data_IF_487118814709
#
_entry.id   IF_487118814709
#
_cell.length_a   1.000
_cell.length_b   1.000
_cell.length_c   1.000
_cell.angle_alpha   90.00
_cell.angle_beta   90.00
_cell.angle_gamma   90.00
#
_symmetry.space_group_name_H-M   'P 1'
#
loop_
_entity.id
_entity.type
_entity.pdbx_description
1 polymer ?
#
# COMPACT_ATOMS: atom_id res chain seq x y z
N UNK A 1 34.60 -33.86 -13.92
CA UNK A 1 35.47 -34.24 -15.18
C UNK A 1 34.49 -34.05 -16.38
N UNK A 2 33.99 -33.12 -17.46
CA UNK A 2 33.28 -33.21 -18.51
C UNK A 2 33.34 -31.89 -18.87
N UNK A 3 33.84 -30.81 -19.01
CA UNK A 3 33.58 -29.47 -19.83
C UNK A 3 32.40 -29.44 -21.21
N UNK A 4 31.60 -29.55 -21.13
CA UNK A 4 30.74 -29.00 -22.98
C UNK A 4 31.08 -27.52 -22.79
N UNK A 5 31.97 -26.89 -24.06
CA UNK A 5 31.60 -25.65 -24.65
C UNK A 5 30.55 -25.66 -25.64
N UNK A 6 30.14 -24.74 -25.44
CA UNK A 6 28.92 -24.63 -26.86
C UNK A 6 29.28 -23.28 -27.22
N UNK A 7 29.50 -23.47 -28.02
CA UNK A 7 30.47 -21.96 -29.19
C UNK A 7 28.87 -21.29 -29.95
N UNK A 8 28.74 -20.12 -29.77
CA UNK A 8 27.75 -18.82 -30.41
C UNK A 8 28.06 -18.89 -32.04
N UNK A 9 27.44 -19.11 -32.77
CA UNK A 9 27.19 -18.77 -33.95
C UNK A 9 26.24 -17.23 -34.10
N UNK A 10 27.26 -16.04 -34.33
CA UNK A 10 26.54 -15.11 -34.94
C UNK A 10 26.56 -15.23 -36.31
N UNK A 11 25.36 -14.91 -36.79
CA UNK A 11 25.12 -14.92 -38.45
C UNK A 11 24.76 -13.41 -38.54
N UNK A 12 25.60 -12.50 -38.93
CA UNK A 12 25.27 -11.16 -39.29
C UNK A 12 24.55 -11.21 -40.85
N UNK A 13 23.13 -10.73 -40.87
CA UNK A 13 23.18 -10.50 -42.12
C UNK A 13 22.21 -8.89 -42.86
N UNK A 14 23.27 -8.35 -43.62
CA UNK A 14 23.16 -6.88 -43.81
C UNK A 14 22.67 -7.10 -44.77
N UNK A 15 21.37 -6.16 -45.01
CA UNK A 15 20.34 -5.66 -45.88
C UNK A 15 20.67 -4.33 -45.88
N UNK A 16 21.47 -3.91 -47.79
CA UNK A 16 21.54 -2.83 -48.22
C UNK A 16 19.98 -2.32 -48.56
N UNK A 17 19.87 -0.82 -48.43
CA UNK A 17 19.02 -0.12 -48.87
C UNK A 17 19.48 0.77 -49.94
N UNK A 18 18.76 0.21 -51.11
CA UNK A 18 19.27 1.38 -52.26
C UNK A 18 18.04 2.37 -52.27
N UNK A 19 18.87 3.78 -52.53
CA UNK A 19 18.22 4.57 -52.73
C UNK A 19 18.24 5.17 -54.35
N UNK A 20 16.85 5.98 -54.24
CA UNK A 20 16.75 6.74 -55.66
C UNK A 20 16.25 8.06 -55.28
N UNK A 21 16.82 8.59 -55.14
CA UNK A 21 16.28 10.91 -55.28
C UNK A 21 16.14 10.94 -56.24
N UNK A 22 15.00 12.08 -56.43
CA UNK A 22 14.45 12.70 -57.27
C UNK A 22 14.16 14.37 -56.42
N UNK A 23 15.03 15.48 -56.54
CA UNK A 23 14.73 16.64 -56.30
C UNK A 23 13.18 17.24 -56.67
N UNK A 24 12.51 18.10 -56.31
CA UNK A 24 12.17 19.38 -56.73
C UNK A 24 11.47 20.46 -55.57
N UNK A 25 12.14 21.41 -55.60
CA UNK A 25 12.14 22.46 -54.68
C UNK A 25 10.45 22.93 -54.49
N UNK A 26 10.30 24.06 -53.17
CA UNK A 26 9.22 24.98 -53.19
C UNK A 26 8.34 24.76 -51.87
N UNK A 27 9.00 25.80 -51.46
CA UNK A 27 8.44 26.85 -50.28
C UNK A 27 7.30 26.61 -48.86
N UNK A 28 7.77 27.37 -48.28
CA UNK A 28 7.20 27.68 -47.04
C UNK A 28 5.48 27.32 -46.71
N UNK A 29 5.46 26.73 -45.68
CA UNK A 29 4.56 27.00 -44.55
C UNK A 29 4.10 26.66 -43.43
N UNK A 30 4.48 27.18 -42.27
CA UNK A 30 4.36 27.05 -40.44
C UNK A 30 2.62 26.93 -40.86
N UNK A 31 2.48 25.65 -39.97
CA UNK A 31 1.66 25.26 -39.47
C UNK A 31 1.77 23.96 -38.15
N UNK A 32 1.61 24.39 -37.28
CA UNK A 32 1.73 23.74 -35.68
C UNK A 32 0.59 22.62 -35.91
N UNK A 33 1.29 21.46 -35.92
CA UNK A 33 0.50 20.26 -35.99
C UNK A 33 0.88 19.30 -34.61
N UNK A 34 -0.20 20.01 -33.31
CA UNK A 34 -0.40 18.99 -32.54
C UNK A 34 -0.71 17.63 -33.24
N UNK A 35 0.24 16.79 -32.83
CA UNK A 35 -0.31 15.14 -32.86
C UNK A 35 -0.73 14.93 -32.02
N UNK A 36 -2.02 14.76 -31.59
CA UNK A 36 -3.01 13.72 -31.09
C UNK A 36 -2.27 12.81 -31.18
N UNK A 37 -1.82 11.51 -31.66
CA UNK A 37 -2.03 10.36 -32.29
C UNK A 37 -3.01 9.87 -31.54
N UNK A 38 -4.30 9.32 -31.99
CA UNK A 38 -6.04 8.70 -32.06
C UNK A 38 -4.82 7.66 -32.44
N UNK A 39 -4.57 6.81 -32.02
CA UNK A 39 -4.68 5.36 -32.35
C UNK A 39 -5.97 4.88 -33.00
N UNK A 40 -6.72 4.97 -33.69
CA UNK A 40 -7.96 4.27 -34.16
C UNK A 40 -7.35 2.86 -34.71
N UNK A 41 -7.41 2.26 -33.71
CA UNK A 41 -7.49 0.84 -33.74
C UNK A 41 -9.07 -0.14 -33.90
N UNK A 42 -9.20 -0.20 -35.33
CA UNK A 42 -11.16 -0.73 -35.26
C UNK A 42 -11.45 -2.09 -34.28
N UNK A 43 -10.12 -2.70 -33.58
CA UNK A 43 -10.23 -4.14 -32.74
C UNK A 43 -10.76 -3.78 -31.52
N UNK A 44 -12.13 -4.85 -31.36
CA UNK A 44 -13.19 -4.97 -30.25
C UNK A 44 -12.24 -5.26 -29.08
N UNK A 45 -11.75 -4.27 -28.12
CA UNK A 45 -11.31 -5.19 -26.64
C UNK A 45 -12.25 -5.15 -25.89
N UNK A 46 -12.02 -6.32 -24.98
CA UNK A 46 -12.69 -6.67 -24.08
C UNK A 46 -12.04 -6.60 -22.80
N UNK A 47 -11.87 -6.00 -21.64
CA UNK A 47 -11.35 -5.76 -20.22
C UNK A 47 -12.11 -5.88 -19.36
N UNK A 48 -11.58 -6.75 -18.41
CA UNK A 48 -12.28 -7.15 -17.22
C UNK A 48 -11.24 -6.47 -16.51
N UNK A 49 -11.93 -5.96 -15.44
CA UNK A 49 -11.30 -5.01 -14.12
C UNK A 49 -12.06 -5.21 -12.97
N UNK A 50 -10.98 -5.78 -11.82
CA UNK A 50 -11.68 -6.06 -10.68
C UNK A 50 -11.54 -4.67 -10.16
N UNK A 51 -12.93 -4.89 -9.03
CA UNK A 51 -13.13 -3.65 -8.09
C UNK A 51 -13.66 -4.47 -6.37
N UNK A 52 -13.56 -3.75 -5.57
CA UNK A 52 -14.43 -3.94 -4.58
C UNK A 52 -15.41 -3.58 -4.38
N UNK A 53 -16.73 -3.62 -4.18
CA UNK A 53 -18.08 -3.65 -3.95
C UNK A 53 -17.74 -1.94 -3.96
N UNK A 54 -17.17 -1.22 -2.52
CA UNK A 54 -17.53 0.01 -2.16
C UNK A 54 -16.73 1.04 -3.28
N UNK A 55 -15.59 0.34 -4.06
CA UNK A 55 -15.54 1.19 -4.96
C UNK A 55 -15.84 1.12 -6.53
N UNK A 56 -16.96 0.28 -6.78
CA UNK A 56 -17.79 0.16 -7.80
C UNK A 56 -18.53 1.43 -8.19
N UNK A 57 -18.98 2.56 -7.74
CA UNK A 57 -19.62 3.50 -8.17
C UNK A 57 -18.01 4.85 -8.65
N UNK A 58 -16.56 4.68 -8.10
CA UNK A 58 -16.16 5.31 -8.62
C UNK A 58 -15.06 4.96 -10.08
N UNK A 59 -15.10 3.31 -9.93
CA UNK A 59 -14.71 2.91 -10.87
C UNK A 59 -15.80 2.54 -12.08
N UNK A 60 -17.46 2.73 -12.18
CA UNK A 60 -18.48 2.63 -12.95
C UNK A 60 -18.00 4.19 -13.95
N UNK A 61 -17.32 5.13 -13.03
CA UNK A 61 -16.98 6.54 -13.70
C UNK A 61 -16.10 6.24 -14.72
N UNK A 62 -15.27 5.91 -13.67
CA UNK A 62 -13.87 5.66 -14.97
C UNK A 62 -13.72 4.73 -15.84
N UNK A 63 -14.86 3.45 -16.26
CA UNK A 63 -15.19 3.10 -17.41
C UNK A 63 -15.80 3.47 -18.09
N UNK A 64 -16.97 4.87 -17.89
CA UNK A 64 -17.46 5.48 -19.05
C UNK A 64 -16.15 6.60 -19.50
N UNK A 65 -15.76 7.14 -18.87
CA UNK A 65 -14.46 8.37 -19.29
C UNK A 65 -13.75 7.21 -20.46
N UNK A 66 -13.52 6.18 -20.02
CA UNK A 66 -12.45 5.45 -20.81
C UNK A 66 -13.41 4.84 -21.80
N UNK A 67 -14.40 4.27 -22.01
CA UNK A 67 -15.31 4.17 -23.20
C UNK A 67 -15.73 4.60 -24.10
N UNK A 68 -15.55 6.17 -23.75
CA UNK A 68 -16.09 7.54 -24.50
C UNK A 68 -14.38 7.91 -25.41
N UNK A 69 -13.61 7.40 -24.31
CA UNK A 69 -12.28 8.10 -25.34
C UNK A 69 -11.37 6.38 -26.39
N UNK A 70 -12.40 4.96 -26.03
CA UNK A 70 -12.15 3.99 -26.58
C UNK A 70 -13.82 3.71 -26.94
N UNK A 71 -14.39 4.07 -27.87
CA UNK A 71 -15.93 3.34 -28.15
C UNK A 71 -15.59 1.76 -28.55
N UNK A 72 -14.59 1.27 -28.86
CA UNK A 72 -14.49 -0.09 -29.22
C UNK A 72 -14.09 -0.99 -27.89
N UNK A 73 -13.74 -0.51 -26.91
CA UNK A 73 -13.57 -1.55 -25.49
C UNK A 73 -14.59 -1.86 -25.17
N UNK A 74 -15.12 -2.75 -24.60
CA UNK A 74 -15.82 -3.08 -23.00
C UNK A 74 -15.43 -3.50 -22.14
N UNK A 75 -15.69 -2.99 -21.21
CA UNK A 75 -15.17 -2.95 -19.74
C UNK A 75 -16.32 -3.22 -18.77
N UNK A 76 -15.91 -4.65 -18.26
CA UNK A 76 -16.68 -5.43 -17.48
C UNK A 76 -15.90 -5.23 -16.46
N UNK A 77 -16.50 -4.76 -14.79
CA UNK A 77 -16.20 -4.40 -13.46
C UNK A 77 -16.25 -6.08 -12.85
N UNK A 78 -15.78 -6.32 -12.17
CA UNK A 78 -16.18 -7.63 -11.45
C UNK A 78 -15.79 -7.54 -9.91
N UNK A 79 -17.18 -7.51 -9.47
CA UNK A 79 -16.70 -7.25 -7.76
C UNK A 79 -16.32 -8.31 -6.87
N UNK A 80 -15.28 -8.17 -6.71
CA UNK A 80 -14.94 -9.39 -5.82
C UNK A 80 -13.49 -8.50 -4.83
N UNK A 81 -13.29 -9.14 -3.42
CA UNK A 81 -12.25 -8.40 -2.63
C UNK A 81 -11.11 -8.45 -3.65
N UNK A 82 -10.26 -7.74 -3.12
CA UNK A 82 -9.14 -7.63 -3.86
C UNK A 82 -7.87 -8.96 -3.12
N UNK A 83 -7.95 -9.11 -1.56
CA UNK A 83 -7.57 -10.63 -1.65
C UNK A 83 -7.87 -11.54 -1.75
N UNK A 84 -9.43 -11.61 -1.98
CA UNK A 84 -10.22 -12.85 -2.58
C UNK A 84 -9.68 -13.13 -3.89
N UNK A 85 -9.50 -12.41 -4.66
CA UNK A 85 -9.11 -12.31 -6.62
C UNK A 85 -7.13 -13.06 -6.25
N UNK A 86 -6.58 -12.03 -5.34
CA UNK A 86 -5.35 -12.46 -5.19
C UNK A 86 -5.39 -13.93 -5.10
N UNK A 87 -5.96 -14.24 -4.13
CA UNK A 87 -5.89 -16.08 -3.38
C UNK A 87 -6.13 -17.14 -4.66
N UNK A 88 -7.24 -16.28 -5.83
CA UNK A 88 -7.60 -17.32 -6.78
C UNK A 88 -6.00 -17.17 -7.60
N UNK A 89 -6.06 -15.86 -8.09
CA UNK A 89 -4.37 -15.67 -8.84
C UNK A 89 -3.29 -16.37 -8.44
N UNK A 90 -3.03 -16.61 -6.91
CA UNK A 90 -2.07 -17.80 -6.65
C UNK A 90 -2.19 -19.07 -6.45
N UNK A 91 -3.61 -19.55 -6.91
CA UNK A 91 -3.99 -21.09 -7.12
C UNK A 91 -3.68 -21.24 -8.27
N UNK A 92 -4.04 -20.41 -9.30
CA UNK A 92 -4.04 -20.32 -10.89
C UNK A 92 -2.72 -19.70 -11.88
N UNK A 93 -2.35 -20.19 -13.17
CA UNK A 93 -2.05 -19.42 -14.32
C UNK A 93 -2.53 -18.30 -15.04
N UNK A 94 -1.78 -17.27 -15.32
CA UNK A 94 -2.40 -16.16 -16.00
C UNK A 94 -3.78 -16.37 -17.08
N UNK A 95 -3.66 -18.06 -17.76
CA UNK A 95 -5.04 -18.28 -18.46
C UNK A 95 -6.12 -18.35 -18.21
N UNK A 96 -6.57 -18.15 -16.69
CA UNK A 96 -8.08 -18.42 -15.91
C UNK A 96 -8.50 -17.12 -16.47
N UNK A 97 -9.41 -17.60 -17.22
CA UNK A 97 -10.59 -16.61 -16.98
C UNK A 97 -11.37 -15.88 -16.39
N UNK A 98 -11.62 -16.48 -15.30
CA UNK A 98 -12.53 -16.38 -14.09
C UNK A 98 -11.58 -14.75 -13.26
N UNK A 99 -10.47 -14.81 -13.32
CA UNK A 99 -9.25 -13.21 -12.97
C UNK A 99 -9.67 -12.13 -13.66
N UNK A 100 -9.53 -11.66 -13.55
CA UNK A 100 -9.62 -9.87 -14.11
C UNK A 100 -7.94 -9.51 -14.71
N UNK A 101 -8.34 -9.14 -15.80
CA UNK A 101 -7.26 -8.18 -16.72
C UNK A 101 -6.56 -7.35 -15.87
N UNK A 102 -7.31 -6.34 -15.03
CA UNK A 102 -6.71 -5.16 -14.31
C UNK A 102 -7.33 -5.34 -13.13
N UNK A 103 -6.35 -5.34 -12.17
CA UNK A 103 -6.48 -5.89 -10.37
C UNK A 103 -5.63 -5.07 -9.49
N UNK A 104 -6.31 -4.35 -8.21
CA UNK A 104 -5.63 -4.44 -7.22
C UNK A 104 -4.41 -5.39 -6.59
N UNK A 105 -3.08 -4.92 -6.33
CA UNK A 105 -2.45 -5.81 -5.22
C UNK A 105 -1.30 -4.92 -4.50
N UNK A 106 -0.99 -5.50 -3.21
CA UNK A 106 -0.25 -4.76 -2.54
C UNK A 106 1.26 -4.89 -2.71
N UNK A 107 2.08 -4.23 -2.39
CA UNK A 107 3.40 -4.45 -2.90
C UNK A 107 4.17 -5.74 -2.84
N UNK A 108 4.04 -6.28 -1.36
CA UNK A 108 4.46 -7.36 -0.53
C UNK A 108 3.87 -8.71 -1.53
N UNK A 109 2.95 -8.62 -2.31
CA UNK A 109 2.42 -9.67 -2.92
C UNK A 109 2.86 -9.61 -4.58
N UNK A 110 4.15 -8.58 -4.72
CA UNK A 110 4.23 -9.04 -6.31
C UNK A 110 5.33 -9.48 -6.51
N UNK A 111 6.49 -9.78 -5.43
CA UNK A 111 7.46 -11.31 -5.76
C UNK A 111 6.52 -12.70 -6.40
N UNK A 112 5.53 -12.90 -5.48
CA UNK A 112 4.97 -13.81 -5.29
C UNK A 112 4.49 -14.33 -6.86
N UNK A 113 3.32 -13.44 -6.95
CA UNK A 113 3.08 -12.97 -8.71
C UNK A 113 3.88 -12.59 -9.54
N UNK A 114 4.96 -12.24 -9.84
CA UNK A 114 6.12 -11.89 -10.52
C UNK A 114 6.89 -13.47 -10.78
N UNK A 115 6.69 -14.35 -9.37
CA UNK A 115 7.39 -15.34 -9.64
C UNK A 115 6.54 -16.74 -10.45
N UNK A 116 5.06 -16.33 -10.48
CA UNK A 116 3.94 -16.91 -11.01
C UNK A 116 3.91 -16.78 -12.53
N UNK A 117 4.21 -15.87 -12.71
CA UNK A 117 4.18 -14.93 -14.47
C UNK A 117 3.23 -14.69 -14.85
N UNK A 118 2.20 -13.93 -13.50
CA UNK A 118 0.65 -13.59 -13.91
C UNK A 118 0.73 -11.92 -13.94
N UNK A 119 1.90 -11.23 -14.16
CA UNK A 119 1.81 -10.12 -14.42
C UNK A 119 3.10 -9.61 -15.57
N UNK A 120 1.75 -8.61 -15.93
CA UNK A 120 2.43 -8.07 -17.85
C UNK A 120 3.37 -7.01 -17.33
N UNK A 121 4.51 -7.03 -18.05
CA UNK A 121 5.16 -5.62 -18.10
C UNK A 121 4.67 -4.27 -18.49
N UNK A 122 4.92 -3.14 -18.11
CA UNK A 122 3.62 -1.74 -17.80
C UNK A 122 5.54 -0.75 -18.39
N UNK A 123 4.64 0.10 -19.29
CA UNK A 123 6.20 1.40 -19.09
C UNK A 123 5.92 2.77 -17.93
N UNK A 124 5.50 2.09 -16.77
CA UNK A 124 4.80 2.53 -15.85
C UNK A 124 6.03 4.31 -15.84
N UNK A 125 7.19 4.40 -15.78
CA UNK A 125 7.43 6.05 -15.98
C UNK A 125 6.88 6.59 -16.61
N UNK A 126 7.10 6.38 -18.21
CA UNK A 126 6.12 6.80 -19.36
C UNK A 126 4.72 7.10 -18.51
N UNK A 127 3.99 6.51 -18.46
CA UNK A 127 2.69 6.20 -17.79
C UNK A 127 2.86 7.65 -16.41
N UNK A 128 3.82 7.24 -15.88
CA UNK A 128 3.55 9.09 -14.25
C UNK A 128 4.14 9.80 -15.36
N UNK A 129 5.09 9.93 -16.10
CA UNK A 129 5.03 11.08 -16.86
C UNK A 129 3.49 11.51 -17.39
N UNK A 130 2.38 11.05 -17.68
CA UNK A 130 1.88 11.33 -18.23
C UNK A 130 0.28 11.68 -17.32
N UNK A 131 0.63 11.43 -16.69
CA UNK A 131 -0.52 10.80 -15.08
C UNK A 131 0.07 12.21 -14.33
N UNK A 132 1.17 12.34 -14.40
CA UNK A 132 1.78 13.75 -13.72
C UNK A 132 1.96 13.60 -11.90
N UNK A 133 2.39 14.60 -10.96
CA UNK A 133 2.52 14.24 -9.73
C UNK A 133 3.47 13.79 -8.78
N UNK A 134 3.93 12.55 -9.56
CA UNK A 134 5.03 12.27 -9.01
C UNK A 134 6.15 13.47 -8.70
N UNK A 135 6.43 12.93 -7.47
CA UNK A 135 7.95 14.11 -7.45
C UNK A 135 9.35 13.06 -7.37
N UNK A 136 8.78 11.88 -7.03
CA UNK A 136 10.64 10.99 -7.90
C UNK A 136 9.40 9.23 -7.72
N UNK A 137 9.55 9.21 -8.89
CA UNK A 137 8.37 7.89 -9.24
C UNK A 137 9.63 6.43 -8.65
N UNK A 138 10.33 6.58 -8.89
CA UNK A 138 11.57 5.36 -8.75
C UNK A 138 11.91 5.01 -7.45
N UNK A 139 11.97 6.25 -6.59
CA UNK A 139 12.34 6.18 -5.13
C UNK A 139 10.66 6.50 -4.36
N UNK A 140 9.74 6.88 -5.04
CA UNK A 140 8.80 6.40 -4.27
C UNK A 140 7.58 5.07 -4.59
N UNK A 141 7.07 5.23 -4.40
CA UNK A 141 5.83 3.73 -4.82
C UNK A 141 6.08 3.01 -6.17
N UNK A 142 6.16 4.02 -7.14
CA UNK A 142 6.47 3.30 -8.11
C UNK A 142 7.86 2.24 -8.47
N UNK A 143 8.94 2.48 -7.70
CA UNK A 143 9.72 1.65 -7.29
C UNK A 143 9.83 0.43 -6.91
N UNK A 144 9.07 0.64 -5.37
CA UNK A 144 8.40 -0.89 -5.15
C UNK A 144 7.57 -1.66 -6.03
N UNK A 145 7.45 -1.48 -7.56
CA UNK A 145 6.53 -2.76 -8.24
C UNK A 145 7.79 -2.52 -9.59
N UNK A 146 9.14 -2.43 -9.11
CA UNK A 146 9.88 -2.70 -10.21
C UNK A 146 11.11 -3.70 -10.03
N UNK A 147 10.63 -5.07 -10.71
CA UNK A 147 11.58 -6.05 -10.64
C UNK A 147 12.52 -6.40 -11.33
N UNK A 148 13.72 -6.26 -11.48
CA UNK A 148 15.20 -6.36 -12.30
C UNK A 148 14.67 -5.11 -13.67
N UNK A 149 14.48 -4.25 -13.36
CA UNK A 149 13.90 -3.30 -14.48
C UNK A 149 13.03 -2.90 -15.26
N UNK A 150 11.86 -3.86 -14.77
CA UNK A 150 10.71 -4.04 -15.39
C UNK A 150 9.86 -3.77 -14.34
N UNK A 151 8.71 -2.70 -14.62
CA UNK A 151 7.01 -2.15 -13.82
C UNK A 151 6.91 -3.26 -14.17
N UNK A 152 5.76 -4.41 -13.24
CA UNK A 152 5.12 -5.61 -13.40
C UNK A 152 3.52 -4.37 -12.52
N UNK A 153 3.62 -3.58 -11.73
CA UNK A 153 2.58 -2.84 -11.35
C UNK A 153 2.97 -1.23 -11.49
N UNK A 154 1.33 -0.29 -11.26
CA UNK A 154 1.44 0.96 -11.39
C UNK A 154 1.24 1.27 -10.05
N UNK A 155 1.64 2.95 -9.50
CA UNK A 155 1.36 3.38 -7.96
C UNK A 155 -0.47 3.62 -7.93
N UNK A 156 -0.97 2.74 -6.94
CA UNK A 156 -2.35 3.19 -7.25
C UNK A 156 -2.76 3.88 -5.61
N UNK A 157 -1.88 3.67 -4.06
CA UNK A 157 -2.34 4.39 -3.23
C UNK A 157 -0.98 4.33 -2.34
N UNK A 158 -1.02 5.21 -1.48
CA UNK A 158 0.67 4.88 -0.15
C UNK A 158 -0.44 4.55 0.45
N UNK A 159 0.13 3.78 1.71
CA UNK A 159 -0.82 3.01 3.09
C UNK A 159 0.42 2.70 4.15
N UNK A 160 -0.16 3.66 5.28
CA UNK A 160 0.71 3.47 6.44
C UNK A 160 -0.45 3.87 7.79
N UNK A 161 0.20 3.70 8.94
CA UNK A 161 -0.97 4.22 10.15
C UNK A 161 -1.17 5.56 10.59
N UNK A 162 -2.23 5.66 11.00
CA UNK A 162 -2.48 7.04 11.72
C UNK A 162 -3.30 6.80 12.91
N UNK A 163 -3.55 7.71 13.93
CA UNK A 163 -3.93 7.58 14.95
C UNK A 163 -5.20 8.19 14.95
N UNK A 164 -6.70 7.19 15.63
CA UNK A 164 -7.59 8.04 15.66
C UNK A 164 -7.67 8.74 17.31
N UNK A 165 -7.93 9.29 17.75
CA UNK A 165 -8.63 9.83 18.82
C UNK A 165 -9.79 9.55 19.44
N UNK A 166 -10.31 9.45 20.34
CA UNK A 166 -11.92 9.48 21.18
C UNK A 166 -11.66 10.72 22.57
N UNK A 167 -12.11 11.79 21.95
CA UNK A 167 -11.62 13.23 22.47
C UNK A 167 -12.85 12.80 23.56
N UNK A 168 -13.78 12.16 23.73
CA UNK A 168 -14.51 11.94 25.42
C UNK A 168 -13.52 11.34 26.18
N UNK A 169 -12.92 10.19 25.83
CA UNK A 169 -12.17 9.01 26.44
C UNK A 169 -11.06 9.68 26.81
N UNK A 170 -10.00 10.74 26.05
CA UNK A 170 -9.37 11.56 26.27
C UNK A 170 -9.20 12.27 27.19
N UNK A 171 -10.39 13.15 27.18
CA UNK A 171 -10.97 14.35 28.35
C UNK A 171 -11.04 13.39 29.76
N UNK A 172 -11.57 12.04 29.56
CA UNK A 172 -12.28 11.30 30.76
C UNK A 172 -11.28 11.10 31.45
N UNK A 173 -9.96 10.26 30.69
CA UNK A 173 -8.64 9.84 31.75
C UNK A 173 -7.62 10.97 31.48
N UNK A 174 -7.87 12.20 31.34
CA UNK A 174 -7.44 14.25 31.20
C UNK A 174 -5.95 13.81 30.63
N UNK A 175 -6.05 12.82 29.73
CA UNK A 175 -4.62 13.06 28.57
C UNK A 175 -4.57 14.34 27.62
N UNK A 176 -3.69 15.11 27.29
CA UNK A 176 -3.42 16.05 26.49
C UNK A 176 -2.98 15.68 25.15
N UNK A 177 -3.77 15.11 24.21
CA UNK A 177 -3.84 14.96 22.92
C UNK A 177 -3.06 15.58 21.98
N UNK A 178 -2.96 17.08 22.21
CA UNK A 178 -2.24 18.29 21.50
C UNK A 178 -0.70 18.02 20.93
N UNK A 179 -0.29 17.17 22.56
CA UNK A 179 1.37 17.21 22.56
C UNK A 179 1.44 15.71 21.78
N UNK A 180 3.01 15.63 21.78
CA UNK A 180 3.23 13.96 21.85
C UNK A 180 2.43 12.87 22.92
N UNK A 181 2.27 11.86 22.67
CA UNK A 181 1.69 11.06 23.35
C UNK A 181 2.56 9.87 24.09
N UNK A 182 3.31 9.76 25.21
CA UNK A 182 4.02 8.61 25.17
C UNK A 182 3.72 7.59 25.57
N UNK A 183 3.12 6.54 24.75
CA UNK A 183 2.57 5.34 24.81
C UNK A 183 2.82 4.47 26.67
N UNK A 184 4.07 4.06 26.89
CA UNK A 184 4.84 3.44 27.95
C UNK A 184 4.38 4.34 29.26
N UNK A 185 4.18 5.91 29.24
CA UNK A 185 3.30 6.27 30.87
C UNK A 185 2.29 6.27 30.44
N UNK A 186 1.45 5.67 29.74
CA UNK A 186 0.07 5.42 29.73
C UNK A 186 -0.44 4.32 30.70
N UNK A 187 -2.01 4.26 31.37
CA UNK A 187 -2.63 2.87 31.81
C UNK A 187 -2.51 1.84 30.47
N UNK A 188 -2.52 0.43 30.68
CA UNK A 188 -2.03 -0.55 29.54
C UNK A 188 -3.58 -0.59 29.07
N UNK A 189 -4.59 -0.12 29.02
CA UNK A 189 -5.76 -0.28 28.62
C UNK A 189 -6.14 1.34 28.18
N UNK A 190 -5.23 2.33 27.74
CA UNK A 190 -5.23 3.63 27.26
C UNK A 190 -5.36 3.58 25.97
N UNK A 191 -3.95 2.60 25.47
CA UNK A 191 -3.96 2.98 23.92
C UNK A 191 -4.05 1.49 24.05
N UNK A 192 -5.07 0.98 22.62
CA UNK A 192 -4.98 -0.63 22.27
C UNK A 192 -4.44 -0.82 21.39
N UNK A 193 -3.66 -1.85 20.70
CA UNK A 193 -3.09 -2.00 19.44
C UNK A 193 -2.79 -3.04 19.23
N UNK A 194 -3.09 -4.41 18.32
CA UNK A 194 -2.72 -5.25 18.21
C UNK A 194 -1.13 -6.02 18.02
N UNK A 195 -0.29 -5.41 18.86
CA UNK A 195 1.24 -5.39 18.85
C UNK A 195 1.73 -6.88 18.08
N UNK A 196 0.98 -8.04 17.95
CA UNK A 196 1.20 -9.48 18.02
C UNK A 196 1.05 -9.45 16.35
N UNK A 197 0.04 -8.89 15.79
CA UNK A 197 -0.02 -8.58 14.62
C UNK A 197 1.22 -8.05 14.29
N UNK A 198 2.19 -8.08 13.04
CA UNK A 198 3.30 -7.99 12.38
C UNK A 198 3.11 -6.33 11.77
N UNK A 199 1.65 -6.38 11.11
CA UNK A 199 1.12 -5.32 10.51
C UNK A 199 1.52 -3.88 11.49
N UNK A 200 0.61 -4.01 12.72
CA UNK A 200 0.65 -2.81 13.51
C UNK A 200 2.41 -2.98 14.51
N UNK A 201 2.83 -4.16 15.26
CA UNK A 201 3.86 -4.60 15.16
C UNK A 201 5.07 -3.28 14.77
N UNK A 202 5.09 -3.41 13.69
CA UNK A 202 6.39 -2.59 13.12
C UNK A 202 6.72 -1.56 13.05
N UNK A 203 5.39 -0.93 13.51
CA UNK A 203 5.30 0.70 14.07
C UNK A 203 6.37 0.58 15.58
N UNK A 204 6.41 -0.47 16.13
CA UNK A 204 7.51 -0.11 17.29
C UNK A 204 8.83 -0.61 17.08
N UNK A 205 8.90 -1.42 16.22
CA UNK A 205 10.41 -2.31 15.89
C UNK A 205 11.02 -1.21 15.14
N UNK A 206 10.11 -0.54 14.43
CA UNK A 206 10.89 0.71 13.51
C UNK A 206 11.21 1.98 14.17
N UNK A 207 10.35 2.33 15.48
CA UNK A 207 10.87 3.05 16.22
C UNK A 207 12.21 3.13 17.03
N UNK A 208 12.71 1.58 17.27
CA UNK A 208 13.93 1.51 17.63
C UNK A 208 14.70 1.18 16.92
N UNK A 209 14.76 1.19 15.58
CA UNK A 209 15.63 0.90 14.30
C UNK A 209 15.85 -1.06 14.77
N UNK A 210 14.78 -1.43 14.93
CA UNK A 210 14.95 -3.20 15.57
C UNK A 210 14.59 -4.18 14.02
N UNK A 211 15.50 -4.49 13.14
CA UNK A 211 15.55 -4.98 12.06
C UNK A 211 14.35 -6.52 12.22
N UNK A 212 13.65 -6.63 11.78
CA UNK A 212 13.02 -8.18 12.01
C UNK A 212 13.34 -9.40 11.03
N UNK A 213 13.71 -8.73 9.72
CA UNK A 213 14.75 -9.18 8.98
C UNK A 213 15.02 -8.65 7.53
N UNK A 214 16.23 -8.47 7.31
CA UNK A 214 16.96 -7.56 6.31
C UNK A 214 17.10 -8.60 4.77
N UNK A 215 17.46 -8.20 3.82
CA UNK A 215 17.90 -8.79 2.51
C UNK A 215 18.65 -10.17 2.55
N UNK A 216 20.01 -9.94 3.48
CA UNK A 216 20.91 -10.51 3.65
C UNK A 216 20.58 -11.47 4.37
N UNK A 217 19.15 -12.08 4.96
CA UNK A 217 18.48 -12.79 5.52
C UNK A 217 18.94 -12.89 7.05
N UNK A 218 19.53 -11.69 7.80
CA UNK A 218 19.82 -11.15 8.99
C UNK A 218 18.75 -10.51 10.02
N UNK A 219 18.87 -11.30 11.43
CA UNK A 219 17.60 -10.57 12.00
C UNK A 219 18.06 -9.74 13.57
N UNK A 220 17.70 -8.92 13.55
CA UNK A 220 17.91 -8.41 15.11
C UNK A 220 17.34 -9.55 16.37
N UNK A 221 16.16 -10.31 15.57
CA UNK A 221 15.50 -11.33 16.65
C UNK A 221 16.54 -12.31 17.19
N UNK A 222 17.57 -12.44 16.62
CA UNK A 222 18.79 -13.41 16.52
C UNK A 222 19.82 -13.07 17.87
N UNK A 223 19.73 -11.93 17.76
CA UNK A 223 20.80 -11.22 18.70
C UNK A 223 20.54 -11.68 20.07
N UNK A 224 21.37 -11.71 20.59
CA UNK A 224 21.43 -12.18 22.24
C UNK A 224 21.32 -10.87 22.85
N UNK A 225 20.51 -10.90 24.04
CA UNK A 225 19.41 -9.59 24.94
C UNK A 225 20.59 -8.40 25.17
N UNK A 226 22.05 -9.25 25.34
CA UNK A 226 22.80 -7.98 25.63
C UNK A 226 23.93 -7.38 24.59
N UNK A 227 23.39 -8.23 23.20
CA UNK A 227 24.07 -7.60 22.03
C UNK A 227 22.90 -6.35 21.14
N UNK A 228 22.09 -6.03 21.82
CA UNK A 228 20.54 -5.30 21.88
C UNK A 228 20.86 -4.29 21.71
N UNK A 229 20.99 -2.82 21.25
CA UNK A 229 20.67 -1.47 21.55
C UNK A 229 19.67 -1.24 23.12
N UNK A 230 20.08 -0.07 23.67
CA UNK A 230 19.37 0.20 25.00
C UNK A 230 18.30 0.78 24.67
N UNK A 231 17.79 1.46 23.32
CA UNK A 231 16.52 1.63 22.69
C UNK A 231 15.55 0.08 22.42
N UNK A 232 16.64 -0.77 21.69
CA UNK A 232 15.94 -1.97 21.61
C UNK A 232 15.18 -3.13 22.78
N UNK A 233 16.42 -2.81 23.39
CA UNK A 233 16.44 -3.80 25.20
C UNK A 233 15.05 -2.51 25.76
N UNK A 234 14.56 -1.54 25.52
CA UNK A 234 13.23 -0.77 26.04
C UNK A 234 12.41 -0.57 25.20
N UNK A 235 12.17 -1.46 23.90
CA UNK A 235 11.15 -1.56 23.10
C UNK A 235 10.75 -3.04 23.73
N UNK A 236 11.20 -4.00 24.36
CA UNK A 236 10.76 -5.30 24.34
C UNK A 236 10.45 -4.91 26.02
N UNK A 237 11.12 -4.43 26.66
CA UNK A 237 11.06 -4.38 28.08
C UNK A 237 8.85 -3.45 28.03
N UNK A 238 9.01 -2.25 27.25
CA UNK A 238 7.68 -2.08 27.27
C UNK A 238 6.92 -2.62 26.89
N UNK A 239 7.37 -3.81 25.44
CA UNK A 239 5.74 -4.21 24.88
C UNK A 239 5.49 -5.60 25.98
N UNK A 240 6.74 -5.98 26.52
CA UNK A 240 6.58 -6.69 27.54
C UNK A 240 5.54 -6.56 28.67
N UNK A 241 5.81 -5.25 29.60
CA UNK A 241 5.03 -4.49 30.40
C UNK A 241 3.59 -4.00 29.61
N UNK A 242 3.67 -3.85 28.68
CA UNK A 242 1.96 -4.15 27.88
C UNK A 242 1.03 -5.41 28.29
N UNK A 243 2.02 -5.90 27.63
CA UNK A 243 1.48 -7.36 27.77
C UNK A 243 1.08 -8.35 28.89
N UNK A 244 1.62 -7.43 29.81
CA UNK A 244 1.97 -7.98 31.29
C UNK A 244 0.71 -7.59 31.91
N UNK A 245 0.38 -6.17 31.49
CA UNK A 245 -0.53 -5.12 32.25
C UNK A 245 -2.40 -6.07 31.45
N UNK A 246 -2.36 -6.49 30.56
CA UNK A 246 -3.24 -7.04 29.76
C UNK A 246 -3.30 -8.17 30.27
N UNK A 247 -2.49 -8.89 30.66
CA UNK A 247 -2.68 -10.51 31.15
C UNK A 247 -2.82 -11.18 32.49
N UNK A 248 -2.73 -9.74 33.37
CA UNK A 248 -2.63 -9.65 34.90
C UNK A 248 -4.21 -9.52 34.81
N UNK A 249 -4.85 -8.60 33.95
CA UNK A 249 -6.25 -8.15 33.94
C UNK A 249 -6.96 -8.95 33.40
N UNK A 250 -6.77 -10.03 33.08
CA UNK A 250 -7.49 -10.98 31.91
C UNK A 250 -8.39 -10.51 30.35
N UNK A 251 -7.80 -9.72 30.24
CA UNK A 251 -8.15 -8.58 28.87
C UNK A 251 -8.21 -9.58 27.71
N UNK A 252 -8.91 -9.69 26.27
CA UNK A 252 -8.84 -10.43 25.47
C UNK A 252 -7.88 -10.09 24.29
N UNK A 253 -6.84 -8.50 24.61
CA UNK A 253 -6.19 -8.11 23.56
C UNK A 253 -5.41 -9.00 22.94
N UNK A 254 -4.29 -9.97 24.06
CA UNK A 254 -3.69 -11.35 23.33
C UNK A 254 -4.10 -12.55 23.40
N UNK A 255 -5.60 -12.36 22.41
CA UNK A 255 -6.51 -13.56 21.61
C UNK A 255 -6.43 -12.32 20.40
N UNK A 256 -5.94 -13.68 19.22
CA UNK A 256 -5.87 -12.66 17.91
C UNK A 256 -6.93 -13.07 17.50
N UNK A 257 -8.04 -13.67 17.85
CA UNK A 257 -9.44 -14.01 16.95
C UNK A 257 -10.48 -12.60 18.20
N UNK A 258 -10.05 -12.61 19.08
CA UNK A 258 -10.85 -11.59 20.21
C UNK A 258 -10.35 -10.43 20.19
N UNK A 259 -9.18 -10.06 19.77
CA UNK A 259 -8.46 -8.34 19.98
C UNK A 259 -9.16 -7.07 19.47
N UNK A 260 -9.43 -7.59 17.72
CA UNK A 260 -10.39 -6.58 17.02
C UNK A 260 -11.50 -6.12 17.76
N UNK A 261 -12.21 -7.32 18.58
CA UNK A 261 -13.34 -6.68 19.52
C UNK A 261 -13.62 -6.12 20.39
N UNK A 262 -12.61 -6.79 21.27
CA UNK A 262 -12.18 -5.54 22.62
C UNK A 262 -11.58 -4.22 21.88
N UNK A 263 -10.93 -3.97 21.24
CA UNK A 263 -10.10 -2.38 21.15
C UNK A 263 -11.70 -2.10 20.76
N UNK A 264 -12.30 -2.30 19.77
CA UNK A 264 -13.82 -1.39 19.33
C UNK A 264 -14.93 -1.44 20.20
N UNK A 265 -14.64 -2.21 20.96
CA UNK A 265 -15.49 -2.18 22.63
C UNK A 265 -15.05 -0.90 23.72
N UNK A 266 -13.67 -1.16 23.41
CA UNK A 266 -12.76 -0.24 24.81
C UNK A 266 -12.79 1.24 23.90
N UNK A 267 -12.88 1.43 22.92
CA UNK A 267 -12.70 2.73 21.90
C UNK A 267 -14.01 3.84 21.45
N UNK A 268 -15.26 2.94 22.01
CA UNK A 268 -16.24 3.65 21.97
C UNK A 268 -16.65 4.84 22.74
N UNK A 269 -16.92 5.83 22.94
CA UNK A 269 -17.94 7.05 24.02
C UNK A 269 -17.60 6.21 25.04
N UNK A 270 -17.09 6.43 26.48
CA UNK A 270 -16.77 6.10 27.19
C UNK A 270 -16.19 4.66 27.82
N UNK A 271 -15.47 4.20 26.72
CA UNK A 271 -14.36 3.35 27.01
C UNK A 271 -13.36 3.90 27.82
N UNK A 272 -12.37 2.60 27.40
CA UNK A 272 -11.18 3.17 28.33
C UNK A 272 -9.58 3.46 27.05
N UNK A 273 -9.93 3.26 26.06
CA UNK A 273 -9.02 2.97 24.65
C UNK A 273 -9.54 4.73 24.38
N UNK A 274 -8.06 5.26 24.42
CA UNK A 274 -7.86 6.75 23.83
C UNK A 274 -7.70 7.48 22.22
N UNK A 275 -6.80 6.01 21.36
CA UNK A 275 -6.45 6.08 21.06
C UNK A 275 -6.64 4.68 19.68
N UNK A 276 -7.15 4.91 18.92
CA UNK A 276 -7.00 3.43 17.83
C UNK A 276 -6.04 4.00 17.08
N UNK A 277 -4.94 3.16 17.13
CA UNK A 277 -4.22 2.98 15.41
C UNK A 277 -4.57 2.02 14.47
N UNK A 278 -4.92 2.74 13.47
CA UNK A 278 -5.43 2.07 11.84
C UNK A 278 -4.70 2.74 10.57
N UNK A 279 -5.05 2.49 9.54
CA UNK A 279 -5.11 3.40 8.56
C UNK A 279 -6.33 4.09 8.04
N UNK A 280 -6.01 4.93 7.02
CA UNK A 280 -6.95 5.61 6.53
C UNK A 280 -7.90 5.05 5.67
N UNK A 281 -8.47 3.88 5.88
CA UNK A 281 -9.21 2.75 5.67
C UNK A 281 -10.25 2.38 6.39
N UNK A 282 -9.78 2.97 7.89
CA UNK A 282 -10.83 2.66 8.89
C UNK A 282 -11.46 3.68 9.47
N UNK A 283 -11.49 4.81 8.71
CA UNK A 283 -11.90 6.06 8.97
C UNK A 283 -13.72 6.17 8.99
N UNK A 284 -14.15 5.15 8.27
CA UNK A 284 -15.99 5.37 8.34
C UNK A 284 -16.11 4.38 9.52
N UNK A 285 -15.45 3.11 9.51
CA UNK A 285 -16.03 2.28 10.90
C UNK A 285 -15.52 2.80 12.43
N UNK A 286 -14.37 3.63 12.15
CA UNK A 286 -14.18 4.25 13.70
C UNK A 286 -15.04 5.69 13.85
N UNK A 287 -15.64 6.48 12.95
CA UNK A 287 -16.60 7.35 12.93
C UNK A 287 -17.74 6.71 13.89
N UNK A 288 -18.16 5.44 13.46
CA UNK A 288 -19.59 4.87 14.00
C UNK A 288 -18.98 4.42 15.33
N UNK A 289 -17.90 3.96 15.75
CA UNK A 289 -17.57 4.05 17.24
C UNK A 289 -17.48 4.83 18.15
N UNK A 290 -16.86 6.29 17.87
CA UNK A 290 -17.30 7.39 18.32
C UNK A 290 -18.56 8.17 18.58
N UNK A 291 -19.28 7.66 17.63
CA UNK A 291 -21.01 8.31 17.76
C UNK A 291 -20.74 9.60 16.64
N UNK A 292 -19.91 10.42 16.97
CA UNK A 292 -19.70 11.81 16.14
C UNK A 292 -18.38 12.00 15.52
N UNK A 293 -18.78 12.97 14.63
CA UNK A 293 -17.14 13.18 13.87
C UNK A 293 -16.18 14.56 15.04
N UNK A 294 -17.05 15.05 15.67
CA UNK A 294 -17.10 16.18 16.64
C UNK A 294 -15.87 15.67 18.08
N UNK A 295 -15.92 14.32 18.02
CA UNK A 295 -15.74 13.05 19.32
C UNK A 295 -14.29 12.87 18.60
N UNK A 296 -14.18 12.93 17.28
CA UNK A 296 -13.17 12.38 16.75
C UNK A 296 -11.92 13.08 16.44
N UNK A 297 -10.78 13.27 16.91
CA UNK A 297 -9.38 13.90 16.28
C UNK A 297 -8.27 13.02 15.62
N UNK A 298 -7.95 13.55 14.62
CA UNK A 298 -7.05 13.12 13.55
C UNK A 298 -5.41 13.21 14.16
N UNK A 299 -4.60 12.38 13.94
CA UNK A 299 -3.22 12.21 14.22
C UNK A 299 -2.23 11.66 13.76
N UNK A 300 -0.62 11.93 13.07
CA UNK A 300 0.46 11.25 12.76
C UNK A 300 0.73 10.38 13.56
N UNK A 301 0.84 9.26 13.04
CA UNK A 301 1.52 8.20 13.81
C UNK A 301 2.48 8.92 14.73
N UNK A 302 3.78 9.44 14.50
CA UNK A 302 4.78 10.20 15.02
C UNK A 302 4.59 10.49 16.01
N UNK A 303 3.43 11.21 16.07
CA UNK A 303 2.80 11.88 17.45
C UNK A 303 2.80 11.50 18.61
N UNK A 304 2.51 9.79 18.45
CA UNK A 304 2.80 8.84 19.52
C UNK A 304 4.17 8.25 19.45
N UNK A 305 4.88 8.53 20.93
CA UNK A 305 5.77 7.91 21.22
C UNK A 305 5.70 6.70 21.95
N UNK A 306 7.09 6.33 22.13
CA UNK A 306 7.41 4.88 22.62
C UNK A 306 8.82 4.95 22.78
N UNK A 307 9.16 4.97 24.26
CA UNK A 307 10.11 5.06 25.34
C UNK A 307 10.95 6.59 24.24
N UNK A 308 10.11 7.35 24.29
CA UNK A 308 10.51 8.64 23.87
C UNK A 308 10.73 8.86 22.15
N UNK A 309 10.86 7.43 21.38
CA UNK A 309 10.84 7.30 20.17
C UNK A 309 9.18 7.25 19.33
N UNK A 310 9.72 8.52 18.41
CA UNK A 310 8.07 8.07 17.46
C UNK A 310 7.89 7.26 16.55
N UNK A 311 6.65 6.25 16.73
CA UNK A 311 6.13 5.54 15.89
C UNK A 311 6.28 5.56 14.48
N UNK A 312 6.88 4.58 13.66
CA UNK A 312 7.17 4.89 12.03
C UNK A 312 6.62 3.17 11.70
N UNK A 313 5.46 3.62 10.62
CA UNK A 313 5.31 2.27 10.01
C UNK A 313 5.94 1.75 8.55
N UNK A 314 5.85 1.57 8.05
CA UNK A 314 6.62 1.57 6.35
C UNK A 314 5.66 2.57 5.12
N UNK A 315 6.25 2.98 4.71
CA UNK A 315 6.02 3.42 3.25
C UNK A 315 5.70 2.18 2.59
N UNK A 316 4.14 1.68 2.65
CA UNK A 316 3.41 1.00 1.97
C UNK A 316 2.62 1.32 0.83
N UNK A 317 2.05 0.19 0.57
CA UNK A 317 1.24 0.91 -0.55
C UNK A 317 0.77 -0.18 -1.85
N UNK A 318 -0.75 0.36 -2.61
CA UNK A 318 -0.77 -1.10 -3.31
C UNK A 318 -0.70 -0.43 -4.50
N UNK A 319 -0.73 -1.23 -5.55
CA UNK A 319 -0.71 -1.36 -7.23
C UNK A 319 -1.68 -1.57 -8.24
N UNK A 320 -1.58 -1.54 -9.73
CA UNK A 320 -2.80 -1.82 -10.41
C UNK A 320 -1.80 -2.78 -10.90
N UNK A 321 -1.83 -3.79 -11.36
CA UNK A 321 -1.47 -4.77 -12.63
C UNK A 321 -2.39 -5.21 -13.39
N UNK A 322 -1.25 -5.36 -14.25
CA UNK A 322 -2.08 -6.02 -15.45
C UNK A 322 -1.62 -7.58 -15.66
N UNK A 323 -2.58 -8.46 -16.17
CA UNK A 323 -2.74 -9.68 -16.17
C UNK A 323 -1.63 -9.97 -17.43
N UNK A 324 -0.72 -11.00 -16.94
CA UNK A 324 0.06 -11.40 -18.14
C UNK A 324 -0.45 -11.87 -19.28
N UNK A 325 -1.86 -12.61 -19.71
CA UNK A 325 -2.13 -12.39 -20.77
C UNK A 325 -2.81 -11.83 -21.57
N UNK A 326 -2.86 -10.27 -21.05
CA UNK A 326 -3.06 -9.11 -21.86
C UNK A 326 -1.67 -8.69 -22.75
N UNK A 327 -0.43 -9.53 -22.61
CA UNK A 327 1.06 -8.74 -22.32
C UNK A 327 1.09 -8.90 -24.60
N UNK A 328 0.45 -9.92 -25.12
CA UNK A 328 0.52 -9.86 -26.46
C UNK A 328 -0.67 -9.38 -27.44
N UNK A 329 -1.24 -8.99 -26.47
CA UNK A 329 -2.46 -7.91 -27.30
C UNK A 329 -2.44 -6.44 -26.91
N UNK A 330 -2.05 -5.63 -28.24
CA UNK A 330 -1.30 -4.48 -27.49
C UNK A 330 -2.16 -3.66 -27.39
N UNK A 331 -3.52 -3.81 -28.01
CA UNK A 331 -5.19 -2.97 -28.11
C UNK A 331 -5.87 -2.64 -26.72
N UNK A 332 -5.54 -4.30 -26.04
CA UNK A 332 -5.65 -4.45 -25.10
C UNK A 332 -4.93 -3.46 -23.82
N UNK A 333 -3.56 -3.91 -23.64
CA UNK A 333 -2.67 -3.67 -23.16
C UNK A 333 -2.82 -1.70 -22.69
N UNK A 334 -3.01 -0.88 -23.99
CA UNK A 334 -3.46 0.25 -24.56
C UNK A 334 -4.33 0.66 -23.52
N UNK A 335 -5.94 0.23 -23.26
CA UNK A 335 -7.17 0.27 -22.84
C UNK A 335 -6.79 -0.03 -21.41
N UNK A 336 -6.23 -0.86 -20.97
CA UNK A 336 -5.73 -1.59 -19.36
C UNK A 336 -5.16 -0.84 -18.91
N UNK A 337 -4.18 0.26 -19.65
CA UNK A 337 -3.09 1.28 -19.03
C UNK A 337 -3.53 2.58 -19.10
N UNK A 338 -4.68 3.24 -19.71
CA UNK A 338 -4.79 3.83 -20.45
C UNK A 338 -7.02 4.07 -18.54
N UNK A 339 -6.89 2.59 -18.64
CA UNK A 339 -7.97 2.88 -17.63
C UNK A 339 -7.19 3.04 -15.65
N UNK A 340 -5.93 2.22 -15.84
CA UNK A 340 -4.94 2.45 -14.62
C UNK A 340 -4.74 4.01 -14.24
N UNK A 341 -4.15 4.94 -15.45
CA UNK A 341 -4.35 6.31 -15.42
C UNK A 341 -4.96 6.90 -14.98
N UNK A 342 -6.42 6.58 -15.58
CA UNK A 342 -7.64 7.58 -15.04
C UNK A 342 -7.88 6.92 -13.65
N UNK A 343 -8.07 5.61 -13.20
CA UNK A 343 -7.86 5.47 -11.90
C UNK A 343 -7.43 6.36 -11.14
N UNK A 344 -5.89 6.81 -11.26
CA UNK A 344 -4.89 7.21 -10.07
C UNK A 344 -5.28 8.70 -10.91
N UNK A 345 -5.79 9.60 -11.73
CA UNK A 345 -5.66 10.95 -12.26
C UNK A 345 -5.80 11.88 -10.89
N UNK A 346 -5.07 12.62 -10.32
CA UNK A 346 -5.08 13.45 -9.57
C UNK A 346 -6.53 14.38 -9.33
N UNK A 347 -6.43 14.94 -10.63
CA UNK A 347 -7.61 15.31 -10.74
C UNK A 347 -9.20 14.50 -10.37
N UNK A 348 -9.14 13.44 -10.18
CA UNK A 348 -10.26 12.37 -9.80
C UNK A 348 -9.79 12.17 -7.90
N UNK A 349 -8.58 12.74 -7.29
CA UNK A 349 -8.43 12.20 -5.83
C UNK A 349 -9.22 12.34 -5.08
N UNK A 350 -9.95 13.24 -4.97
CA UNK A 350 -11.27 13.48 -4.10
C UNK A 350 -11.97 12.13 -4.16
N UNK A 351 -12.78 12.04 -5.02
CA UNK A 351 -13.63 11.06 -5.70
C UNK A 351 -13.24 9.44 -5.10
N UNK A 352 -11.89 9.55 -5.57
CA UNK A 352 -11.52 8.00 -5.44
C UNK A 352 -11.49 7.82 -4.29
N UNK A 353 -11.08 8.87 -2.77
CA UNK A 353 -10.90 8.82 -1.75
C UNK A 353 -12.10 8.53 -0.88
N UNK A 354 -13.06 9.29 -1.61
CA UNK A 354 -14.42 9.67 -0.96
C UNK A 354 -15.13 7.98 -1.25
N UNK A 355 -14.59 7.06 -2.49
CA UNK A 355 -15.11 6.07 -2.34
C UNK A 355 -14.51 4.57 -2.04
N UNK A 356 -12.95 4.82 -1.65
CA UNK A 356 -12.10 3.47 -0.89
C UNK A 356 -11.73 4.11 -0.10
N UNK A 357 -11.43 4.89 0.56
CA UNK A 357 -10.85 5.60 2.09
C UNK A 357 -8.80 5.91 1.02
N UNK A 358 -8.83 5.59 -0.09
CA UNK A 358 -6.96 5.61 -0.76
C UNK A 358 -6.85 7.28 -0.59
N UNK A 359 -5.53 7.27 -0.52
CA UNK A 359 -4.68 8.40 -0.61
C UNK A 359 -3.67 7.98 -2.14
N UNK A 360 -3.50 8.89 -2.66
CA UNK A 360 -2.85 8.72 -3.82
C UNK A 360 -1.42 9.36 -3.80
N UNK A 361 -0.30 9.26 -4.40
CA UNK A 361 1.23 9.34 -3.74
C UNK A 361 1.42 10.77 -4.74
N UNK A 362 0.74 10.91 -6.16
CA UNK A 362 0.60 11.90 -6.62
C UNK A 362 -0.19 12.75 -6.97
N UNK A 363 -1.09 13.05 -5.36
CA UNK A 363 -1.92 13.85 -5.42
C UNK A 363 -1.30 14.83 -4.21
N UNK A 364 -1.97 16.01 -3.95
CA UNK A 364 -1.60 16.83 -3.13
C UNK A 364 -2.88 17.30 -2.30
N UNK A 365 -2.59 17.99 -0.95
CA UNK A 365 -3.79 18.77 -0.27
C UNK A 365 -4.64 19.33 -1.30
N UNK A 366 -4.27 19.96 -2.20
CA UNK A 366 -5.45 21.06 -2.95
C UNK A 366 -6.19 20.14 -3.53
N UNK A 367 -5.58 19.23 -4.26
CA UNK A 367 -6.74 17.62 -5.35
C UNK A 367 -7.22 17.67 -4.57
N UNK A 368 -7.86 17.48 -3.51
CA UNK A 368 -9.16 17.52 -1.70
C UNK A 368 -9.94 17.94 -1.93
N UNK A 369 -9.71 19.33 -2.45
CA UNK A 369 -10.59 20.53 -2.04
C UNK A 369 -12.08 19.96 -2.49
N UNK A 370 -12.37 20.50 -1.24
CA UNK A 370 -14.20 20.22 -1.00
C UNK A 370 -14.38 18.57 -0.28
N UNK A 371 -13.29 17.91 0.04
CA UNK A 371 -13.71 17.12 0.99
C UNK A 371 -14.32 17.41 2.80
N UNK A 372 -14.85 16.99 3.63
CA UNK A 372 -15.06 17.51 4.47
C UNK A 372 -13.76 17.19 5.40
N UNK A 373 -13.73 18.01 6.22
CA UNK A 373 -12.94 18.62 7.29
C UNK A 373 -12.23 16.82 8.25
N UNK A 374 -12.98 16.33 8.68
CA UNK A 374 -12.16 14.92 9.10
C UNK A 374 -11.45 14.31 8.14
N UNK A 375 -12.57 14.12 7.18
CA UNK A 375 -11.58 13.29 5.97
C UNK A 375 -10.15 14.07 5.33
N UNK A 376 -10.04 15.26 5.60
CA UNK A 376 -9.10 16.34 5.23
C UNK A 376 -8.14 15.62 6.10
N UNK A 377 -8.36 16.19 7.24
CA UNK A 377 -7.49 15.61 8.56
C UNK A 377 -6.41 14.21 8.66
N UNK A 378 -7.64 13.20 7.91
CA UNK A 378 -7.12 12.32 7.50
C UNK A 378 -6.09 11.73 6.99
N UNK A 379 -5.95 12.71 5.58
CA UNK A 379 -5.03 12.51 4.41
C UNK A 379 -3.95 13.87 4.99
N UNK A 380 -3.96 14.63 5.32
CA UNK A 380 -3.25 14.80 6.16
C UNK A 380 -1.86 14.37 6.91
N UNK A 381 -2.89 13.88 8.05
CA UNK A 381 -2.23 12.78 8.76
C UNK A 381 -1.57 11.64 8.29
N UNK A 382 -1.88 11.25 7.06
CA UNK A 382 -1.14 10.04 6.28
C UNK A 382 -0.49 10.51 5.74
N UNK A 383 -0.23 11.36 4.72
CA UNK A 383 0.86 11.94 4.53
C UNK A 383 1.99 12.10 5.44
N UNK A 384 2.02 13.12 6.56
CA UNK A 384 2.92 13.41 7.67
C UNK A 384 3.15 12.19 8.09
N UNK A 385 2.32 11.06 8.41
CA UNK A 385 3.28 9.96 8.63
C UNK A 385 3.60 8.89 7.95
N UNK A 386 3.92 9.08 6.38
CA UNK A 386 4.05 8.60 5.34
C UNK A 386 5.20 9.26 4.97
N UNK A 387 5.89 10.15 4.82
CA UNK A 387 6.48 10.91 4.70
C UNK A 387 7.89 10.70 5.52
N UNK A 388 7.57 10.17 7.13
CA UNK A 388 8.79 9.61 7.93
C UNK A 388 8.41 8.08 8.29
N UNK A 389 7.68 7.54 7.96
CA UNK A 389 7.38 6.28 7.08
C UNK A 389 9.22 5.52 6.50
N UNK A 390 9.27 4.24 7.42
CA UNK A 390 10.74 3.17 6.76
C UNK A 390 10.42 2.92 5.60
N UNK A 391 11.47 2.24 4.64
CA UNK A 391 10.91 1.60 3.69
C UNK A 391 10.63 0.18 4.31
N UNK A 392 9.47 -0.35 3.47
CA UNK A 392 8.88 -1.44 3.49
C UNK A 392 9.88 -2.49 2.77
N UNK A 393 10.51 -3.64 3.83
CA UNK A 393 11.26 -4.54 2.92
C UNK A 393 10.22 -5.08 1.88
N UNK A 394 10.60 -5.53 0.67
CA UNK A 394 10.19 -6.06 0.04
C UNK A 394 10.81 -7.08 -0.71
N UNK A 395 11.10 -8.27 -0.60
CA UNK A 395 11.64 -8.92 -0.97
C UNK A 395 11.14 -10.76 -0.17
N UNK A 396 10.89 -11.99 -1.27
CA UNK A 396 9.92 -13.13 -0.88
C UNK A 396 10.00 -14.01 0.54
N UNK A 397 11.16 -13.33 1.06
CA UNK A 397 11.25 -14.17 2.32
C UNK A 397 10.61 -13.80 3.22
N UNK A 398 10.58 -12.58 2.71
CA UNK A 398 10.12 -11.18 4.69
C UNK A 398 8.55 -11.54 4.73
N UNK A 399 7.76 -12.59 3.76
CA UNK A 399 6.38 -13.33 3.67
C UNK A 399 6.23 -13.93 5.28
N UNK A 400 7.49 -14.63 5.57
CA UNK A 400 7.74 -15.34 6.95
C UNK A 400 8.12 -14.67 8.09
N UNK A 401 8.04 -13.10 8.13
CA UNK A 401 8.14 -12.56 9.23
C UNK A 401 6.90 -12.35 9.72
N UNK A 402 5.64 -12.35 9.28
CA UNK A 402 4.23 -12.11 9.63
C UNK A 402 3.83 -13.04 10.73
N UNK A 403 3.49 -14.57 10.35
CA UNK A 403 3.52 -15.81 11.36
C UNK A 403 4.77 -15.70 12.54
N UNK A 404 5.42 -15.86 12.29
CA UNK A 404 6.73 -15.82 12.79
C UNK A 404 6.74 -14.66 14.14
N UNK A 405 6.68 -13.05 13.56
CA UNK A 405 6.37 -12.09 14.82
C UNK A 405 5.32 -12.60 15.64
N UNK A 406 4.24 -13.03 14.97
CA UNK A 406 2.52 -13.71 15.90
C UNK A 406 3.24 -14.68 16.51
N UNK A 407 3.48 -15.56 16.18
CA UNK A 407 3.33 -16.80 17.31
C UNK A 407 4.55 -16.16 18.34
N UNK A 408 5.56 -15.59 18.12
CA UNK A 408 6.86 -15.23 19.31
C UNK A 408 5.65 -14.39 20.18
N UNK A 409 4.76 -13.61 19.79
CA UNK A 409 4.20 -12.53 20.80
C UNK A 409 3.47 -13.01 21.96
N UNK A 410 2.52 -14.02 20.73
CA UNK A 410 1.87 -14.68 21.55
C UNK A 410 2.15 -15.62 22.22
N UNK A 411 3.04 -16.31 22.40
CA UNK A 411 3.56 -17.16 22.89
C UNK A 411 4.13 -16.79 24.38
N UNK A 412 4.38 -15.77 24.65
CA UNK A 412 4.72 -14.69 25.96
C UNK A 412 4.05 -15.40 26.77
N UNK A 413 5.07 -15.95 27.97
CA UNK A 413 4.84 -16.30 28.98
C UNK A 413 4.78 -14.97 30.60
N UNK A 414 5.17 -15.52 31.86
CA UNK A 414 5.32 -14.64 32.74
C UNK A 414 6.88 -14.12 33.04
N UNK A 415 7.66 -14.95 32.46
CA UNK A 415 9.07 -14.53 32.20
C UNK A 415 9.64 -13.13 31.14
N UNK A 416 10.39 -12.21 32.17
CA UNK A 416 10.49 -11.29 31.40
C UNK A 416 11.20 -11.30 30.16
N UNK A 417 11.67 -10.89 29.02
CA UNK A 417 12.43 -11.13 27.95
C UNK A 417 14.01 -10.74 28.56
N UNK A 418 13.91 -10.09 29.01
CA UNK A 418 15.46 -9.48 29.75
C UNK A 418 16.28 -10.85 31.05
N UNK A 419 15.27 -11.68 31.25
CA UNK A 419 15.30 -12.76 32.04
C UNK A 419 15.45 -14.01 31.39
N UNK A 420 14.85 -14.35 30.27
CA UNK A 420 14.42 -15.78 29.54
C UNK A 420 15.63 -16.32 29.00
#
# INVERSE_FOLDING_TARGET
MKKLLVTLLVAATSLNFVACGSSNSGDSNKGEQNNTATSNSDEKVTLKVQAEKDWMPYYEKVRDTIVEKYPNATIELIETGSFDHLDVLDQTDATNSDVADVFALPADRLYGLAKNQVLAAMPADEMAEEVGGFADFDNGLGGNFNIDGEYLAFPYNIETLIGYVNVENAKAANIDTTQNIEFTELEYNQILTTVHDAWYGVAFTNSADFELLSKELTSDATKEWADLTEEQQKLFEGLYNYWKGHKENNTSLWDKDAASGYIEEQFKTGGSDIIKIDGPWATSSVSELVGSAENMEIIPLSQITFNGQSLKHWKGGWGLGINARCEDDEAKMEVAQAFIKEIVNPDNAKELFDATGKVLENATIADYEGIDELQLKVIEATYESYEVAENRPLFSEYGQVWETWQNSLLSWSAKNPANA
#
